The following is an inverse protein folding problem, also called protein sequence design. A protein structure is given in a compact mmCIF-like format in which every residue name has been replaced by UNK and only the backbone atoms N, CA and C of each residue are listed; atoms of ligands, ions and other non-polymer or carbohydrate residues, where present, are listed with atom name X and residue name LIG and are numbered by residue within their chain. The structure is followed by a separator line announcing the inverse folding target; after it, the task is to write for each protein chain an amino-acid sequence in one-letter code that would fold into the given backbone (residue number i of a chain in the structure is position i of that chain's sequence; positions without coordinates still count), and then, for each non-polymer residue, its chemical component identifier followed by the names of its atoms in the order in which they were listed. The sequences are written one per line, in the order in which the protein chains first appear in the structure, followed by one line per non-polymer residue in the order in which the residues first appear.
data_IF_168259275733
#
_entry.id   IF_168259275733
#
_cell.length_a   1.000
_cell.length_b   1.000
_cell.length_c   1.000
_cell.angle_alpha   90.00
_cell.angle_beta   90.00
_cell.angle_gamma   90.00
#
_symmetry.space_group_name_H-M   'P 1'
#
loop_
_entity.id
_entity.type
_entity.pdbx_description
1 polymer ?
#
# COMPACT_ATOMS: atom_id res chain seq x y z
N UNK A 1 5.31 -6.57 10.49
CA UNK A 1 3.79 -6.83 10.84
C UNK A 1 2.91 -5.93 10.43
N UNK A 2 2.37 -6.00 9.35
CA UNK A 2 1.74 -4.88 8.79
C UNK A 2 0.04 -5.23 9.26
N UNK A 3 -1.03 -4.10 9.61
CA UNK A 3 -1.86 -4.13 9.71
C UNK A 3 -3.10 -2.73 9.27
N UNK A 4 -4.01 -3.45 8.88
CA UNK A 4 -4.79 -2.62 7.82
C UNK A 4 -6.47 -2.52 9.14
N UNK A 5 -6.79 -0.97 8.76
CA UNK A 5 -7.75 -0.16 10.14
C UNK A 5 -9.00 -1.23 9.76
N UNK A 6 -9.11 -1.49 8.07
CA UNK A 6 -10.22 -2.44 7.64
C UNK A 6 -9.52 -3.28 6.91
N UNK A 7 -10.63 -4.41 6.11
CA UNK A 7 -9.89 -5.07 5.32
C UNK A 7 -11.00 -5.15 4.40
N UNK A 8 -12.51 -4.41 4.44
CA UNK A 8 -13.58 -4.42 3.75
C UNK A 8 -13.88 -3.04 3.81
N UNK A 9 -13.78 -2.69 2.28
CA UNK A 9 -14.31 -1.14 2.43
C UNK A 9 -15.49 -0.43 1.38
N UNK A 10 -15.95 0.33 1.69
CA UNK A 10 -16.75 0.78 0.01
C UNK A 10 -16.03 1.50 -0.55
N UNK A 11 -16.53 2.00 -1.71
CA UNK A 11 -15.51 2.45 -3.18
C UNK A 11 -14.88 4.21 -2.18
N UNK A 12 -15.90 4.57 -1.67
CA UNK A 12 -15.20 6.01 -0.80
C UNK A 12 -14.85 6.22 -0.39
N UNK A 13 -14.35 4.97 0.52
CA UNK A 13 -13.90 4.77 2.01
C UNK A 13 -12.47 5.08 1.68
N UNK A 14 -11.57 5.14 2.48
CA UNK A 14 -10.33 5.14 2.83
C UNK A 14 -9.59 4.41 3.79
N UNK A 15 -8.77 3.25 3.70
CA UNK A 15 -8.19 2.32 4.49
C UNK A 15 -6.70 2.73 5.40
N UNK A 16 -6.47 2.85 6.04
CA UNK A 16 -4.82 3.05 6.63
C UNK A 16 -4.32 1.60 7.11
N UNK A 17 -2.93 1.53 6.76
CA UNK A 17 -2.19 0.74 7.10
C UNK A 17 -0.58 0.52 7.40
N UNK A 18 -0.72 0.64 8.71
CA UNK A 18 0.46 0.25 10.05
C UNK A 18 1.35 -0.36 9.56
N UNK A 19 2.43 -0.04 9.81
CA UNK A 19 3.94 -1.00 9.93
C UNK A 19 4.23 -0.32 10.63
N UNK A 20 5.68 -1.70 11.39
CA UNK A 20 6.55 -0.84 12.61
C UNK A 20 7.90 -0.96 11.92
N UNK A 21 8.56 -0.34 11.42
CA UNK A 21 9.90 -0.24 10.75
C UNK A 21 10.65 -0.68 11.87
N UNK A 22 11.67 -1.05 11.90
CA UNK A 22 13.25 -0.92 12.61
C UNK A 22 14.61 -1.05 11.93
N UNK A 23 14.99 -0.93 12.17
CA UNK A 23 16.45 0.04 12.11
C UNK A 23 17.67 -1.69 12.35
N UNK A 24 17.72 -2.31 11.75
CA UNK A 24 19.00 -3.67 12.47
C UNK A 24 19.99 -3.54 12.11
N UNK A 25 20.48 -2.49 11.35
CA UNK A 25 21.71 -2.27 11.41
C UNK A 25 22.67 -1.52 12.38
N UNK A 26 23.78 -1.19 12.20
CA UNK A 26 24.62 -0.76 12.94
C UNK A 26 25.09 0.75 12.88
N UNK A 27 24.07 1.75 11.96
CA UNK A 27 24.45 2.87 11.97
C UNK A 27 23.22 3.35 11.41
N UNK A 28 22.66 4.63 11.57
CA UNK A 28 21.95 5.37 11.37
C UNK A 28 21.81 5.65 9.99
N UNK A 29 20.22 5.30 9.29
CA UNK A 29 20.25 5.21 8.06
C UNK A 29 18.72 5.26 8.08
N UNK A 30 18.50 5.63 6.04
CA UNK A 30 16.89 6.42 6.09
C UNK A 30 16.33 4.75 5.14
N UNK A 31 14.89 4.96 5.74
CA UNK A 31 14.23 3.56 5.25
C UNK A 31 13.11 4.28 4.67
N UNK A 32 12.68 3.88 3.46
CA UNK A 32 11.45 4.49 2.73
C UNK A 32 10.33 3.38 2.14
N UNK A 33 9.48 2.95 3.32
CA UNK A 33 9.04 1.99 3.42
C UNK A 33 7.76 2.40 1.90
N UNK A 34 7.58 1.45 0.91
CA UNK A 34 6.50 1.74 -0.13
C UNK A 34 5.63 0.61 0.06
N UNK A 35 4.29 1.55 -0.15
CA UNK A 35 2.90 0.71 -0.48
C UNK A 35 2.14 0.66 -1.45
N UNK A 36 2.22 -0.49 -2.40
CA UNK A 36 1.67 -0.98 -3.63
C UNK A 36 0.81 -1.82 -3.55
N UNK A 37 -0.14 -1.29 -4.93
CA UNK A 37 -1.81 -1.78 -4.36
C UNK A 37 -1.34 -2.61 -6.05
N UNK A 38 -2.06 -3.93 -6.11
CA UNK A 38 -2.24 -4.95 -7.33
C UNK A 38 -3.63 -4.86 -7.35
N UNK A 39 -4.63 -4.66 -8.49
CA UNK A 39 -5.88 -4.98 -8.53
C UNK A 39 -5.72 -6.41 -8.96
N UNK A 40 -6.61 -7.79 -8.63
CA UNK A 40 -6.83 -8.65 -8.50
C UNK A 40 -7.97 -9.16 -9.77
N UNK A 41 -8.72 -8.23 -10.03
CA UNK A 41 -9.82 -8.59 -11.31
C UNK A 41 -10.01 -7.31 -11.39
N UNK A 42 -9.59 -6.41 -12.52
CA UNK A 42 -9.67 -4.95 -12.87
C UNK A 42 -10.25 -5.64 -14.21
N UNK A 43 -11.42 -4.40 -14.88
CA UNK A 43 -12.20 -4.37 -16.28
C UNK A 43 -11.17 -4.16 -17.17
N UNK A 44 -10.32 -3.51 -16.72
CA UNK A 44 -8.90 -3.37 -17.84
C UNK A 44 -7.57 -3.89 -17.47
N UNK A 45 -6.63 -3.63 -18.68
CA UNK A 45 -6.01 -4.49 -18.91
C UNK A 45 -4.79 -3.33 -18.05
N UNK A 46 -4.21 -3.66 -17.06
CA UNK A 46 -3.44 -3.10 -15.75
C UNK A 46 -2.24 -3.02 -15.63
N UNK A 47 -1.01 -2.11 -14.96
CA UNK A 47 -0.07 -2.68 -14.95
C UNK A 47 -0.07 -3.52 -13.58
N UNK A 48 0.81 -4.54 -13.48
CA UNK A 48 0.82 -5.57 -12.36
C UNK A 48 0.70 -4.79 -10.98
N UNK A 49 1.38 -3.63 -10.52
CA UNK A 49 1.12 -3.12 -9.68
C UNK A 49 1.33 -1.39 -9.57
N UNK A 50 0.93 -0.85 -8.51
CA UNK A 50 1.35 0.77 -8.68
C UNK A 50 1.65 1.19 -7.64
N UNK A 51 2.52 2.34 -7.39
CA UNK A 51 2.94 2.76 -5.81
C UNK A 51 1.57 3.51 -5.61
N UNK A 52 1.25 3.37 -4.17
CA UNK A 52 0.00 3.91 -3.92
C UNK A 52 0.45 4.96 -2.60
N UNK A 53 1.80 4.48 -2.05
CA UNK A 53 2.07 5.65 -0.92
C UNK A 53 3.41 5.12 -0.61
N UNK A 54 4.29 5.77 0.20
CA UNK A 54 5.42 6.08 0.71
C UNK A 54 5.87 7.18 1.55
N UNK A 55 7.08 6.95 3.03
CA UNK A 55 7.24 7.39 3.85
C UNK A 55 8.20 7.33 3.78
N UNK A 56 9.23 8.13 3.99
CA UNK A 56 11.08 8.71 4.23
C UNK A 56 10.95 9.20 5.96
N UNK A 57 11.66 8.25 6.30
CA UNK A 57 12.01 8.29 7.82
C UNK A 57 13.56 8.16 8.14
N UNK A 58 14.57 8.80 8.91
CA UNK A 58 16.09 8.25 9.34
C UNK A 58 15.90 7.70 10.55
N UNK A 59 16.09 6.66 11.06
CA UNK A 59 16.73 5.15 12.41
C UNK A 59 17.89 5.63 12.58
N UNK A 60 17.94 5.51 14.22
CA UNK A 60 19.23 5.30 14.59
C UNK A 60 18.99 3.47 15.04
N UNK A 61 20.02 3.18 14.81
CA UNK A 61 20.60 1.18 15.16
C UNK A 61 19.72 1.03 16.40
N UNK A 62 18.74 -0.13 15.87
CA UNK A 62 17.81 -0.75 16.90
C UNK A 62 16.43 0.49 16.81
N UNK A 63 16.50 1.28 16.13
CA UNK A 63 15.33 2.52 16.76
C UNK A 63 14.29 1.60 15.98
N UNK A 64 12.68 1.64 16.33
CA UNK A 64 12.00 1.06 15.83
C UNK A 64 10.79 2.30 15.58
N UNK A 65 10.29 2.66 14.39
CA UNK A 65 9.05 3.50 14.10
C UNK A 65 7.48 3.01 13.45
N UNK A 66 6.55 3.29 14.20
CA UNK A 66 5.43 2.76 13.60
C UNK A 66 4.72 4.08 12.43
N UNK A 67 4.73 3.23 11.59
CA UNK A 67 4.26 4.11 10.30
C UNK A 67 2.93 4.11 9.93
N UNK A 68 2.46 4.95 9.51
CA UNK A 68 0.73 4.82 8.72
C UNK A 68 1.11 5.87 7.34
N UNK A 69 0.22 4.85 6.26
CA UNK A 69 -0.07 5.06 5.23
C UNK A 69 -1.29 4.76 4.79
N UNK A 70 -2.14 6.09 4.09
CA UNK A 70 -3.37 5.65 3.58
C UNK A 70 -3.38 5.87 2.32
N UNK A 71 -4.69 4.89 2.07
CA UNK A 71 -5.08 4.49 0.84
C UNK A 71 -6.70 4.48 0.73
N UNK A 72 -6.67 5.64 -0.23
CA UNK A 72 -7.95 5.90 -0.78
C UNK A 72 -8.71 5.72 -2.29
N UNK A 73 -9.79 6.49 -2.91
CA UNK A 73 -9.99 6.51 -3.85
C UNK A 73 -9.24 6.83 -5.32
N UNK A 74 -8.69 7.52 -4.68
CA UNK A 74 -7.13 7.95 -5.53
C UNK A 74 -6.23 6.70 -5.78
N UNK A 75 -5.73 6.04 -4.96
CA UNK A 75 -4.92 5.05 -5.12
C UNK A 75 -5.36 3.62 -5.71
N UNK A 76 -7.01 3.65 -5.59
CA UNK A 76 -7.73 2.37 -5.80
C UNK A 76 -8.24 2.59 -7.25
N UNK A 77 -8.69 3.40 -7.53
CA UNK A 77 -9.57 3.81 -8.80
C UNK A 77 -8.47 3.32 -10.06
N UNK A 78 -9.39 3.07 -11.17
CA UNK A 78 -9.39 2.65 -12.37
C UNK A 78 -9.99 3.61 -13.50
N UNK A 79 -9.28 3.38 -14.96
CA UNK A 79 -9.91 4.65 -15.78
C UNK A 79 -10.36 3.23 -16.38
N UNK A 80 -11.80 3.63 -16.84
CA UNK A 80 -12.66 2.53 -17.75
C UNK A 80 -12.40 2.55 -19.30
N UNK A 81 -12.96 1.98 -19.74
CA UNK A 81 -13.10 2.00 -21.30
C UNK A 81 -13.82 2.89 -21.75
N UNK A 82 -14.70 3.85 -21.04
CA UNK A 82 -15.11 5.11 -21.22
C UNK A 82 -14.58 6.35 -20.82
N UNK A 83 -13.36 6.08 -20.33
CA UNK A 83 -12.35 7.11 -20.03
C UNK A 83 -12.66 7.91 -18.75
N UNK A 84 -13.52 7.26 -17.84
CA UNK A 84 -14.27 7.52 -16.57
C UNK A 84 -13.39 7.14 -14.97
N UNK A 85 -12.92 7.43 -14.87
CA UNK A 85 -12.07 7.06 -13.46
C UNK A 85 -13.62 6.33 -12.08
N UNK A 86 -13.20 5.61 -11.97
CA UNK A 86 -13.84 4.97 -10.91
C UNK A 86 -13.37 3.51 -10.02
N UNK A 87 -13.62 3.46 -8.98
CA UNK A 87 -12.90 2.56 -7.69
C UNK A 87 -14.00 1.19 -8.03
N UNK A 88 -13.57 0.35 -8.70
CA UNK A 88 -14.47 -1.17 -8.97
C UNK A 88 -14.08 -1.82 -7.70
N UNK A 89 -15.60 -2.37 -7.40
CA UNK A 89 -16.04 -3.43 -6.33
C UNK A 89 -14.63 -4.65 -7.04
N UNK A 90 -14.48 -4.92 -5.91
CA UNK A 90 -13.19 -6.50 -6.28
C UNK A 90 -11.80 -6.76 -4.79
N UNK A 91 -10.84 -7.24 -5.22
CA UNK A 91 -10.04 -7.42 -4.34
C UNK A 91 -8.96 -6.96 -4.65
N UNK A 92 -8.25 -6.32 -3.96
CA UNK A 92 -6.85 -5.67 -4.39
C UNK A 92 -5.94 -6.38 -3.20
N UNK A 93 -4.64 -6.47 -3.68
CA UNK A 93 -3.48 -6.90 -2.49
C UNK A 93 -3.00 -5.97 -2.29
N UNK A 94 -2.60 -5.36 -1.10
CA UNK A 94 -1.40 -4.37 -0.70
C UNK A 94 -0.52 -4.88 -0.33
N UNK A 95 0.96 -4.34 -1.31
CA UNK A 95 2.14 -5.03 -1.28
C UNK A 95 3.09 -4.02 -0.39
N UNK A 96 4.02 -4.17 0.63
CA UNK A 96 4.71 -3.19 1.41
C UNK A 96 6.35 -3.76 1.24
N UNK A 97 6.78 -2.60 1.03
CA UNK A 97 8.54 -3.14 0.52
C UNK A 97 9.31 -1.79 0.32
N UNK A 98 10.58 -1.97 0.78
CA UNK A 98 11.62 -0.78 0.48
C UNK A 98 11.50 -0.51 -1.14
N UNK A 99 11.00 -1.17 -2.16
CA UNK A 99 10.86 -1.13 -3.49
C UNK A 99 10.21 -2.44 -4.20
N UNK A 100 9.87 -1.79 -5.16
CA UNK A 100 8.60 -2.99 -6.38
C UNK A 100 9.24 -4.15 -6.09
N UNK A 101 10.68 -4.47 -6.24
CA UNK A 101 11.26 -5.78 -6.49
C UNK A 101 11.52 -6.68 -5.23
N UNK A 102 11.29 -6.26 -3.98
CA UNK A 102 11.75 -6.66 -2.71
C UNK A 102 10.39 -6.41 -1.95
N UNK A 103 9.52 -7.25 -2.02
CA UNK A 103 8.11 -6.76 -1.44
C UNK A 103 8.33 -7.66 0.11
N UNK A 104 8.12 -7.38 1.31
CA UNK A 104 8.16 -7.97 2.41
C UNK A 104 6.79 -8.50 3.05
N UNK A 105 6.13 -7.70 2.78
CA UNK A 105 4.33 -8.15 2.99
C UNK A 105 3.65 -7.46 2.35
N UNK A 106 2.38 -8.47 2.35
CA UNK A 106 1.28 -8.43 1.83
C UNK A 106 -0.01 -9.00 2.85
N UNK A 107 -1.04 -8.06 2.43
CA UNK A 107 -2.19 -7.86 2.78
C UNK A 107 -3.27 -7.83 1.78
N UNK A 108 -4.56 -8.49 2.20
CA UNK A 108 -5.66 -8.22 1.07
C UNK A 108 -6.87 -7.17 1.68
N UNK A 109 -7.25 -6.47 0.45
CA UNK A 109 -8.09 -5.54 0.67
C UNK A 109 -9.05 -5.74 -0.49
N UNK A 110 -10.57 -5.53 0.03
CA UNK A 110 -11.60 -5.98 -0.49
C UNK A 110 -12.66 -4.42 -0.53
N UNK A 111 -12.86 -4.20 -1.59
CA UNK A 111 -14.10 -2.82 -1.97
C UNK A 111 -15.43 -3.66 -2.40
N UNK A 112 -16.48 -3.31 -1.68
CA UNK A 112 -17.72 -3.90 -1.98
C UNK A 112 -18.19 -2.85 -2.75
#
# INVERSE_FOLDING_TARGET
DMALSRSVIDPQDTVTVSVTVTNTGKYTGDAVPQLYVRDMFSSVVKPERQLAAFRRLTLAPGESRRVELTVGPKQLRTLGSDYVWRVEPGKFELQLGDNAENILLRADLTVE
#
